data_IF_504157598376
#
_entry.id   IF_504157598376
#
_cell.length_a   1.000
_cell.length_b   1.000
_cell.length_c   1.000
_cell.angle_alpha   90.00
_cell.angle_beta   90.00
_cell.angle_gamma   90.00
#
_symmetry.space_group_name_H-M   'P 1'
#
loop_
_entity.id
_entity.type
_entity.pdbx_description
1 polymer ?
#
# COMPACT_ATOMS: atom_id res chain seq x y z
N UNK A 1 25.81 -14.27 19.42
CA UNK A 1 25.79 -13.71 18.05
C UNK A 1 24.78 -13.66 17.33
N UNK A 2 24.03 -14.89 16.37
CA UNK A 2 22.69 -15.33 15.87
C UNK A 2 21.47 -14.54 16.81
N UNK A 3 21.10 -14.15 18.27
CA UNK A 3 20.45 -13.43 18.84
C UNK A 3 20.40 -11.81 18.08
N UNK A 4 21.47 -11.35 18.57
CA UNK A 4 22.00 -10.02 17.70
C UNK A 4 21.59 -9.53 16.47
N UNK A 5 22.01 -10.83 15.58
CA UNK A 5 21.84 -10.86 14.04
C UNK A 5 20.54 -10.82 13.69
N UNK A 6 19.39 -11.96 14.47
CA UNK A 6 17.99 -11.65 13.98
C UNK A 6 17.30 -10.41 14.14
N UNK A 7 17.70 -10.18 15.81
CA UNK A 7 17.23 -8.05 16.18
C UNK A 7 17.41 -7.25 15.04
N UNK A 8 19.06 -7.04 14.68
CA UNK A 8 19.06 -6.23 13.73
C UNK A 8 18.77 -6.49 12.19
N UNK A 9 18.93 -7.36 11.65
CA UNK A 9 17.79 -8.02 10.56
C UNK A 9 16.35 -7.50 10.56
N UNK A 10 15.92 -7.72 11.51
CA UNK A 10 14.15 -7.49 11.98
C UNK A 10 14.16 -5.58 12.40
N UNK A 11 14.68 -5.11 13.33
CA UNK A 11 14.55 -3.62 13.82
C UNK A 11 15.38 -2.95 12.70
N UNK A 12 16.56 -2.89 11.73
CA UNK A 12 17.08 -1.83 10.85
C UNK A 12 16.33 -1.71 9.70
N UNK A 13 15.25 -2.76 8.89
CA UNK A 13 14.50 -2.44 7.89
C UNK A 13 12.83 -2.05 8.34
N UNK A 14 12.68 -2.08 9.10
CA UNK A 14 11.67 -1.74 10.01
C UNK A 14 11.76 -0.38 10.25
N UNK A 15 12.72 0.32 10.88
CA UNK A 15 13.04 1.49 11.58
C UNK A 15 13.05 2.33 9.83
N UNK A 16 14.50 2.05 9.06
CA UNK A 16 14.01 2.85 7.81
C UNK A 16 12.96 2.55 7.11
N UNK A 17 12.28 1.79 6.85
CA UNK A 17 10.27 1.96 6.13
C UNK A 17 9.79 3.05 7.18
N UNK A 18 9.91 3.05 8.46
CA UNK A 18 9.03 4.06 9.74
C UNK A 18 9.35 5.45 8.83
N UNK A 19 10.58 5.77 8.82
CA UNK A 19 11.41 6.55 8.22
C UNK A 19 11.00 7.07 7.09
N UNK A 20 11.17 6.25 5.82
CA UNK A 20 11.07 6.55 4.39
C UNK A 20 8.89 6.79 4.67
N UNK A 21 8.30 6.58 5.10
CA UNK A 21 7.12 6.52 5.17
C UNK A 21 6.76 7.79 5.85
N UNK A 22 7.48 8.50 6.54
CA UNK A 22 7.20 9.49 7.42
C UNK A 22 7.71 10.43 6.67
N UNK A 23 8.59 10.14 5.79
CA UNK A 23 8.85 11.72 5.09
C UNK A 23 8.22 11.65 4.00
N UNK A 24 8.22 10.61 3.59
CA UNK A 24 7.95 10.15 1.88
C UNK A 24 6.05 10.11 1.46
N UNK A 25 5.48 10.15 2.57
CA UNK A 25 3.99 9.49 2.46
C UNK A 25 3.22 9.85 4.09
N UNK A 26 3.55 9.98 4.99
CA UNK A 26 2.71 10.39 5.94
C UNK A 26 2.45 12.16 6.37
N UNK A 27 3.72 12.42 5.98
CA UNK A 27 3.82 13.96 6.14
C UNK A 27 3.29 14.46 4.91
N UNK A 28 2.70 13.98 3.79
CA UNK A 28 2.19 14.55 2.56
C UNK A 28 0.42 14.20 2.50
N UNK A 29 0.48 12.90 3.12
CA UNK A 29 -1.28 12.54 3.51
C UNK A 29 -1.71 13.20 4.63
N UNK A 30 -0.99 14.06 5.99
CA UNK A 30 -1.75 14.13 6.55
C UNK A 30 -1.14 15.82 6.41
N UNK A 31 -1.07 16.38 5.76
CA UNK A 31 -0.99 18.00 5.51
C UNK A 31 -2.60 18.31 4.89
N UNK A 32 -2.93 19.50 5.82
CA UNK A 32 -4.04 19.92 5.15
C UNK A 32 -4.87 20.10 3.90
N UNK A 33 -3.53 20.25 2.76
CA UNK A 33 -3.90 20.17 1.73
C UNK A 33 -4.62 18.70 1.35
N UNK A 34 -4.40 17.55 1.99
CA UNK A 34 -4.95 16.40 2.06
C UNK A 34 -6.69 16.27 2.27
N UNK A 35 -7.12 17.30 2.59
CA UNK A 35 -8.39 17.47 2.96
C UNK A 35 -9.57 18.55 1.66
N UNK A 36 -8.16 18.76 0.84
CA UNK A 36 -8.70 19.97 -0.25
C UNK A 36 -9.52 18.72 -0.90
N UNK A 37 -11.07 19.97 -1.36
CA UNK A 37 -11.80 18.69 -2.38
C UNK A 37 -11.26 18.65 -3.78
N UNK A 38 -11.47 17.52 -4.24
CA UNK A 38 -11.41 17.97 -5.84
C UNK A 38 -12.77 17.09 -6.79
N UNK A 39 -12.91 17.29 -7.86
CA UNK A 39 -13.77 17.74 -8.54
C UNK A 39 -14.81 16.25 -8.99
N UNK A 40 -13.84 15.64 -8.99
CA UNK A 40 -14.60 13.72 -8.95
C UNK A 40 -14.29 12.77 -7.59
N UNK A 41 -15.55 12.48 -7.32
CA UNK A 41 -15.61 11.22 -6.32
C UNK A 41 -14.54 10.14 -6.84
N UNK A 42 -13.71 9.44 -5.69
CA UNK A 42 -12.57 8.39 -5.64
C UNK A 42 -12.98 7.08 -7.02
N UNK A 43 -14.79 6.93 -7.21
CA UNK A 43 -15.78 5.93 -8.15
C UNK A 43 -15.65 6.75 -9.22
N UNK A 44 -15.98 7.96 -9.62
CA UNK A 44 -15.81 8.70 -10.49
C UNK A 44 -14.39 8.61 -11.18
N UNK A 45 -13.40 8.71 -10.20
CA UNK A 45 -11.84 9.06 -10.70
C UNK A 45 -11.27 7.64 -11.38
N UNK A 46 -11.54 6.55 -10.61
CA UNK A 46 -11.98 5.10 -11.04
C UNK A 46 -12.36 4.95 -12.44
N UNK A 47 -13.30 4.96 -12.76
CA UNK A 47 -14.31 4.71 -13.57
C UNK A 47 -13.39 5.93 -15.20
N UNK A 48 -13.32 7.20 -14.82
CA UNK A 48 -12.30 7.97 -15.81
C UNK A 48 -10.96 7.00 -16.20
N UNK A 49 -10.36 6.74 -15.32
CA UNK A 49 -9.06 5.45 -15.40
C UNK A 49 -9.03 4.60 -16.24
N UNK A 50 -10.22 3.98 -15.37
CA UNK A 50 -10.20 2.61 -16.36
C UNK A 50 -10.72 2.63 -17.97
N UNK A 51 -11.41 3.65 -18.30
CA UNK A 51 -11.96 4.14 -19.56
C UNK A 51 -10.94 4.54 -20.53
N UNK A 52 -9.98 5.59 -19.64
CA UNK A 52 -8.58 5.41 -20.87
C UNK A 52 -7.65 4.42 -20.72
N UNK A 53 -7.49 3.61 -19.44
CA UNK A 53 -7.07 2.60 -19.63
C UNK A 53 -7.61 1.55 -20.97
N UNK A 54 -8.82 1.81 -21.31
CA UNK A 54 -9.34 0.61 -22.14
C UNK A 54 -9.63 -0.75 -21.29
N UNK A 55 -9.83 -0.64 -19.93
CA UNK A 55 -10.33 -1.38 -19.02
C UNK A 55 -11.61 -1.70 -18.72
N UNK A 56 -12.54 -1.63 -19.59
CA UNK A 56 -14.19 -0.77 -18.48
C UNK A 56 -15.01 -2.15 -18.41
N UNK A 57 -14.12 -3.35 -18.79
CA UNK A 57 -14.66 -4.64 -18.46
C UNK A 57 -14.61 -5.04 -16.95
N UNK A 58 -13.33 -3.69 -16.04
CA UNK A 58 -13.38 -4.42 -15.12
C UNK A 58 -14.20 -4.28 -13.65
N UNK A 59 -14.64 -4.86 -12.91
CA UNK A 59 -15.74 -4.57 -12.25
C UNK A 59 -15.52 -4.17 -10.59
N UNK A 60 -15.98 -3.23 -10.36
CA UNK A 60 -15.71 -2.09 -9.33
C UNK A 60 -16.31 -2.66 -8.30
N UNK A 61 -16.02 -3.16 -7.26
CA UNK A 61 -16.73 -3.64 -5.93
C UNK A 61 -16.61 -2.82 -4.82
N UNK A 62 -17.80 -2.45 -4.02
CA UNK A 62 -17.60 -1.45 -3.11
C UNK A 62 -17.83 -2.21 -1.85
N UNK A 63 -16.67 -2.97 -1.00
CA UNK A 63 -16.89 -4.02 0.21
C UNK A 63 -15.59 -3.02 1.11
N UNK A 64 -15.78 -2.92 2.48
CA UNK A 64 -14.85 -2.93 3.14
C UNK A 64 -13.45 -4.41 3.13
N UNK A 65 -12.49 -4.34 2.68
CA UNK A 65 -11.81 -5.24 3.06
C UNK A 65 -10.44 -4.44 3.53
N UNK A 66 -9.61 -5.47 4.77
CA UNK A 66 -8.25 -4.98 5.10
C UNK A 66 -7.12 -4.91 4.48
N UNK A 67 -7.44 -5.95 3.31
CA UNK A 67 -6.04 -6.28 2.11
C UNK A 67 -6.52 -5.20 1.59
N UNK A 68 -5.28 -5.65 -0.05
CA UNK A 68 -5.60 -5.08 -1.13
C UNK A 68 -6.27 -6.01 -2.05
N UNK A 69 -7.67 -5.86 -2.34
CA UNK A 69 -8.23 -7.16 -3.14
C UNK A 69 -8.31 -6.36 -4.54
N UNK A 70 -7.19 -6.71 -5.08
CA UNK A 70 -7.54 -6.50 -6.92
C UNK A 70 -6.58 -7.64 -7.81
N UNK A 71 -7.26 -7.59 -8.42
CA UNK A 71 -6.98 -8.43 -9.83
C UNK A 71 -7.41 -7.79 -11.20
N UNK A 72 -7.00 -8.40 -11.96
CA UNK A 72 -6.90 -7.67 -13.79
C UNK A 72 -8.17 -7.58 -13.99
N UNK A 73 -9.15 -8.27 -13.51
CA UNK A 73 -10.64 -7.93 -13.72
C UNK A 73 -11.34 -7.77 -12.44
N UNK A 74 -10.58 -6.88 -11.70
CA UNK A 74 -11.77 -6.44 -10.60
C UNK A 74 -10.80 -5.98 -9.55
N UNK A 75 -11.43 -4.38 -9.08
CA UNK A 75 -11.06 -3.57 -8.04
C UNK A 75 -11.90 -3.46 -7.09
N UNK A 76 -11.52 -3.97 -5.65
CA UNK A 76 -12.26 -2.98 -4.48
C UNK A 76 -11.76 -2.13 -3.48
N UNK A 77 -12.56 -1.35 -3.31
CA UNK A 77 -12.64 -0.10 -2.52
C UNK A 77 -13.77 0.28 -1.82
N UNK A 78 -13.00 0.77 -0.66
CA UNK A 78 -13.81 1.16 0.41
C UNK A 78 -15.49 1.73 0.35
N UNK A 79 -16.27 2.04 1.10
CA UNK A 79 -17.48 3.33 1.02
C UNK A 79 -17.19 3.92 0.74
N UNK A 80 -16.36 4.81 1.98
CA UNK A 80 -16.19 5.98 2.33
C UNK A 80 -14.92 6.60 1.17
N UNK A 81 -14.02 5.56 -0.05
CA UNK A 81 -13.15 6.48 -0.61
C UNK A 81 -13.74 6.25 -2.04
N UNK A 82 -14.83 5.35 -1.99
CA UNK A 82 -15.61 5.44 -3.17
C UNK A 82 -16.27 7.00 -3.11
N UNK A 83 -16.96 7.31 -2.13
CA UNK A 83 -17.80 8.71 -1.78
C UNK A 83 -17.12 10.06 -1.83
N UNK A 84 -16.05 9.42 -0.97
CA UNK A 84 -14.86 10.70 -0.84
C UNK A 84 -14.36 11.62 -2.32
N UNK A 85 -14.33 12.70 -2.04
CA UNK A 85 -14.06 14.27 -2.83
C UNK A 85 -12.69 14.33 -2.08
N UNK A 86 -12.35 13.78 -1.47
CA UNK A 86 -10.68 14.43 -0.60
C UNK A 86 -9.83 13.66 -1.42
N UNK A 87 -8.93 14.61 -1.65
CA UNK A 87 -7.66 14.31 -2.62
C UNK A 87 -7.12 13.08 -1.91
N UNK A 88 -6.55 13.01 -0.90
CA UNK A 88 -6.22 12.05 -0.52
C UNK A 88 -6.98 10.50 -0.58
N UNK A 89 -8.17 10.65 -0.75
CA UNK A 89 -8.40 9.57 -0.69
C UNK A 89 -8.72 9.17 -1.87
N UNK A 90 -8.98 9.67 -2.99
CA UNK A 90 -9.03 10.39 -4.13
C UNK A 90 -7.96 9.47 -5.13
N UNK A 91 -6.69 10.37 -4.57
CA UNK A 91 -5.60 9.77 -4.91
C UNK A 91 -4.98 8.15 -4.57
N UNK A 92 -5.30 7.59 -3.32
CA UNK A 92 -5.57 6.50 -3.01
C UNK A 92 -6.26 5.37 -3.71
N UNK A 93 -6.74 5.93 -4.36
CA UNK A 93 -7.72 4.92 -5.00
C UNK A 93 -7.46 5.07 -6.56
N UNK A 94 -6.72 6.09 -7.33
CA UNK A 94 -6.12 6.20 -8.66
C UNK A 94 -5.27 5.29 -8.34
N UNK A 95 -4.59 5.37 -7.28
CA UNK A 95 -3.11 4.76 -7.32
C UNK A 95 -3.52 2.88 -7.41
N UNK A 96 -4.41 2.79 -6.88
CA UNK A 96 -5.12 1.18 -7.25
C UNK A 96 -5.56 0.88 -8.34
N UNK A 97 -6.66 1.92 -8.86
CA UNK A 97 -6.98 1.57 -10.40
C UNK A 97 -5.64 1.25 -11.51
N UNK A 98 -4.54 2.16 -10.72
CA UNK A 98 -2.92 2.09 -11.98
C UNK A 98 -2.79 0.86 -11.63
N UNK A 99 -2.95 0.14 -10.51
CA UNK A 99 -1.93 -1.30 -10.46
C UNK A 99 -3.52 -2.52 -10.71
N UNK A 100 -4.78 -1.73 -11.36
CA UNK A 100 -5.56 -2.89 -11.69
C UNK A 100 -4.82 -3.00 -13.40
N UNK A 101 -4.44 -1.75 -13.70
CA UNK A 101 -4.28 -1.66 -15.24
C UNK A 101 -3.33 -2.05 -15.23
N UNK A 102 -2.03 -2.48 -14.77
CA UNK A 102 -0.76 -3.11 -14.31
C UNK A 102 -0.94 -4.52 -14.24
N UNK A 103 -2.07 -5.00 -13.43
CA UNK A 103 -2.43 -6.03 -13.20
C UNK A 103 -2.55 -6.93 -15.00
N UNK A 104 -3.54 -6.14 -15.21
CA UNK A 104 -4.09 -6.72 -17.04
C UNK A 104 -2.58 -6.99 -18.10
N UNK A 105 -1.54 -6.41 -17.95
CA UNK A 105 -0.50 -6.25 -18.61
C UNK A 105 0.45 -7.36 -17.77
N UNK A 106 1.15 -7.83 -16.76
CA UNK A 106 2.04 -8.27 -15.61
C UNK A 106 1.15 -8.60 -14.27
N UNK A 107 0.03 -9.69 -14.36
CA UNK A 107 -0.66 -10.11 -13.08
C UNK A 107 0.25 -10.69 -12.75
N UNK A 108 1.33 -11.38 -12.76
CA UNK A 108 2.47 -12.13 -11.97
C UNK A 108 3.16 -11.30 -10.80
N UNK A 109 3.26 -10.33 -11.79
CA UNK A 109 4.26 -8.94 -11.17
C UNK A 109 2.90 -8.04 -9.78
N UNK A 110 2.19 -7.59 -10.44
CA UNK A 110 1.02 -7.26 -9.15
C UNK A 110 0.73 -8.20 -8.45
N UNK A 111 0.26 -9.47 -8.12
CA UNK A 111 -0.07 -10.67 -7.86
C UNK A 111 1.22 -10.80 -6.47
N UNK A 112 2.47 -10.47 -6.64
CA UNK A 112 3.77 -10.61 -6.10
C UNK A 112 3.16 -9.61 -5.30
N UNK A 113 3.21 -8.14 -5.42
CA UNK A 113 2.83 -7.06 -4.55
C UNK A 113 1.92 -7.51 -3.90
N UNK A 114 0.82 -7.80 -4.28
CA UNK A 114 -0.46 -8.03 -3.40
C UNK A 114 -0.01 -9.22 -2.23
N UNK A 115 -0.05 -10.22 -2.86
CA UNK A 115 1.09 -11.18 -1.69
C UNK A 115 2.07 -10.93 -0.59
N UNK A 116 2.76 -9.95 -0.98
CA UNK A 116 3.77 -9.31 -0.41
C UNK A 116 2.72 -8.41 1.16
N UNK A 117 2.28 -8.18 0.21
CA UNK A 117 1.41 -7.10 1.23
C UNK A 117 0.41 -7.48 2.20
N UNK A 118 -0.12 -9.09 2.03
CA UNK A 118 -1.01 -9.63 2.74
C UNK A 118 0.12 -10.66 3.55
N UNK A 119 1.17 -11.13 2.92
CA UNK A 119 2.08 -11.51 3.92
C UNK A 119 2.40 -10.68 5.47
N UNK A 120 2.60 -9.15 5.01
CA UNK A 120 3.16 -8.61 5.87
C UNK A 120 1.92 -8.33 7.17
N UNK A 121 0.81 -8.52 6.71
CA UNK A 121 -0.17 -8.02 7.50
C UNK A 121 -0.60 -9.29 8.14
N UNK A 122 -0.21 -10.17 7.62
CA UNK A 122 -0.61 -12.16 8.76
C UNK A 122 0.28 -12.43 9.21
N UNK A 123 1.38 -12.63 8.18
CA UNK A 123 2.23 -13.52 8.80
C UNK A 123 3.02 -12.60 10.40
N UNK A 124 3.24 -11.23 10.93
CA UNK A 124 3.88 -10.85 12.19
C UNK A 124 2.74 -11.14 12.87
N UNK A 125 1.43 -11.26 12.84
CA UNK A 125 0.38 -11.40 13.65
C UNK A 125 0.73 -13.15 14.46
N UNK A 126 0.73 -13.74 12.95
CA UNK A 126 0.81 -15.49 13.16
C UNK A 126 2.00 -15.43 14.33
N UNK A 127 3.60 -14.87 13.71
CA UNK A 127 4.61 -15.48 14.59
C UNK A 127 4.75 -14.82 15.83
N UNK A 128 4.05 -13.77 16.51
CA UNK A 128 3.95 -13.28 17.68
C UNK A 128 2.91 -14.30 18.64
N UNK A 129 1.41 -14.49 18.10
CA UNK A 129 0.89 -15.52 18.85
C UNK A 129 1.51 -17.19 18.88
N UNK A 130 2.50 -17.69 17.47
CA UNK A 130 3.31 -19.02 17.94
C UNK A 130 4.32 -18.59 19.12
N UNK A 131 5.18 -17.55 18.74
CA UNK A 131 6.11 -17.38 19.82
C UNK A 131 5.06 -17.48 21.10
N UNK A 132 4.72 -16.27 21.18
CA UNK A 132 3.90 -16.11 22.90
C UNK A 132 3.74 -18.22 23.29
N UNK A 133 3.00 -19.03 22.31
CA UNK A 133 2.56 -20.18 23.04
C UNK A 133 4.04 -21.11 22.98
N UNK A 134 5.08 -21.07 22.07
CA UNK A 134 6.42 -21.11 22.16
C UNK A 134 6.93 -21.32 23.56
N UNK A 135 7.01 -19.97 23.83
CA UNK A 135 7.46 -19.30 25.61
C UNK A 135 6.63 -19.93 26.51
N UNK A 136 5.62 -20.58 26.60
CA UNK A 136 3.92 -20.57 27.65
C UNK A 136 4.66 -22.00 27.59
N UNK A 137 5.08 -22.65 26.61
CA UNK A 137 5.10 -23.92 26.89
C UNK A 137 6.79 -24.48 27.07
N UNK A 138 7.57 -23.78 27.75
CA UNK A 138 8.84 -23.78 28.01
C UNK A 138 9.91 -24.04 27.24
N UNK A 139 8.93 -24.05 25.38
CA UNK A 139 10.33 -24.36 24.44
C UNK A 139 11.11 -23.46 24.09
N UNK A 140 11.22 -22.48 24.20
CA UNK A 140 12.06 -21.57 23.28
C UNK A 140 11.95 -19.95 24.62
N UNK A 141 13.60 -19.74 25.02
CA UNK A 141 13.13 -18.88 25.82
C UNK A 141 13.48 -17.55 25.54
N UNK A 142 12.90 -16.70 26.29
CA UNK A 142 11.86 -15.08 25.48
C UNK A 142 12.61 -13.84 25.00
N UNK A 143 14.07 -14.36 25.61
CA UNK A 143 15.30 -13.74 23.83
C UNK A 143 15.17 -14.02 22.81
N UNK A 144 14.89 -15.49 22.49
CA UNK A 144 14.93 -15.94 21.58
C UNK A 144 13.68 -15.88 20.64
N UNK A 145 12.64 -16.05 21.48
CA UNK A 145 11.32 -15.40 20.66
C UNK A 145 11.33 -14.21 20.33
N UNK A 146 11.73 -13.13 21.25
CA UNK A 146 11.80 -11.42 20.75
C UNK A 146 12.56 -11.70 19.13
N UNK A 147 13.47 -12.25 19.12
CA UNK A 147 14.29 -12.47 17.81
C UNK A 147 13.89 -12.60 16.83
N UNK A 148 12.95 -14.15 16.99
CA UNK A 148 12.30 -14.35 15.90
C UNK A 148 10.88 -13.17 15.43
N UNK A 149 10.44 -12.99 16.73
CA UNK A 149 9.12 -11.97 16.22
C UNK A 149 9.62 -10.81 15.83
N UNK A 150 11.16 -10.22 16.05
CA UNK A 150 11.31 -9.10 15.04
C UNK A 150 12.01 -9.80 13.57
N UNK A 151 12.48 -10.97 13.74
CA UNK A 151 12.90 -11.22 12.06
C UNK A 151 11.86 -11.46 10.95
N UNK A 152 10.77 -12.01 11.90
CA UNK A 152 9.30 -12.04 11.16
C UNK A 152 8.75 -10.39 10.53
N UNK A 153 9.14 -9.65 11.22
CA UNK A 153 8.90 -8.04 11.02
C UNK A 153 9.87 -7.74 9.48
N UNK A 154 10.92 -7.76 9.91
CA UNK A 154 12.13 -7.80 9.17
C UNK A 154 11.74 -8.07 7.77
N UNK A 155 11.82 -9.15 7.60
CA UNK A 155 11.68 -10.20 6.25
C UNK A 155 10.39 -9.96 5.67
N UNK A 156 9.12 -9.26 6.12
CA UNK A 156 7.67 -8.78 6.00
C UNK A 156 8.09 -7.57 5.42
N UNK A 157 9.18 -6.51 6.37
CA UNK A 157 9.68 -5.37 5.78
C UNK A 157 10.39 -5.49 4.07
N UNK A 158 11.87 -6.26 4.29
CA UNK A 158 12.05 -6.46 3.18
C UNK A 158 11.26 -7.09 1.53
N UNK A 159 10.89 -7.96 2.39
CA UNK A 159 9.59 -8.56 0.84
C UNK A 159 8.52 -7.00 0.26
N UNK A 160 8.45 -6.18 1.16
CA UNK A 160 7.89 -5.22 0.61
C UNK A 160 8.37 -4.14 -0.01
N UNK A 161 9.53 -4.08 0.66
CA UNK A 161 10.88 -3.07 -0.14
C UNK A 161 10.86 -3.70 -2.13
N UNK A 162 11.42 -5.20 -1.58
CA UNK A 162 11.72 -5.72 -3.00
C UNK A 162 10.38 -5.99 -3.83
N UNK A 163 8.99 -5.24 -3.62
CA UNK A 163 7.73 -5.05 -4.67
C UNK A 163 7.69 -3.67 -4.57
N UNK A 164 8.23 -2.39 -4.04
CA UNK A 164 7.91 -1.30 -4.00
C UNK A 164 7.83 -0.74 -5.09
N UNK A 165 8.36 -1.20 -5.74
CA UNK A 165 8.79 -0.47 -8.00
C UNK A 165 7.56 -0.70 -8.08
N UNK A 166 6.95 -1.78 -7.86
CA UNK A 166 5.21 -2.02 -8.71
C UNK A 166 4.63 -0.98 -7.93
N UNK A 167 4.44 -0.09 -7.01
CA UNK A 167 3.40 1.21 -6.44
C UNK A 167 3.64 1.85 -7.29
N UNK A 168 5.14 2.05 -7.58
CA UNK A 168 5.97 3.15 -7.96
C UNK A 168 5.83 3.22 -9.63
N UNK A 169 5.42 2.38 -10.08
CA UNK A 169 5.04 2.41 -11.57
C UNK A 169 3.88 2.13 -11.61
N UNK A 170 2.77 2.08 -11.07
CA UNK A 170 1.55 2.30 -10.99
C UNK A 170 1.15 3.72 -10.84
N UNK A 171 2.17 5.10 -9.75
CA UNK A 171 1.77 5.72 -9.33
C UNK A 171 2.49 6.69 -10.70
N UNK A 172 3.00 5.95 -11.15
CA UNK A 172 3.75 6.50 -12.63
C UNK A 172 2.92 6.97 -13.92
N UNK A 173 2.44 5.49 -14.18
CA UNK A 173 1.05 5.78 -15.04
C UNK A 173 -0.05 6.20 -14.60
N UNK A 174 -0.90 6.72 -13.27
CA UNK A 174 -1.26 7.41 -13.28
C UNK A 174 -1.40 9.17 -13.45
N UNK A 175 -0.30 9.30 -13.03
CA UNK A 175 0.87 11.11 -13.09
C UNK A 175 1.07 10.75 -14.97
N UNK A 176 1.82 10.30 -15.73
CA UNK A 176 1.56 9.93 -17.18
C UNK A 176 -0.09 10.63 -17.68
N UNK A 177 -0.67 10.35 -16.84
CA UNK A 177 -2.29 10.11 -17.47
C UNK A 177 -2.96 11.54 -16.92
N UNK A 178 -2.74 11.76 -15.71
CA UNK A 178 -3.14 13.37 -14.94
C UNK A 178 -2.28 14.45 -15.98
N UNK A 179 -1.15 13.70 -16.69
CA UNK A 179 -0.06 15.18 -17.59
C UNK A 179 -0.95 15.37 -18.68
N UNK A 180 -0.67 13.47 -19.46
CA UNK A 180 -1.35 13.67 -20.47
C UNK A 180 -2.83 14.07 -21.08
N UNK A 181 -3.54 13.51 -20.20
CA UNK A 181 -5.19 12.97 -20.76
C UNK A 181 -6.25 13.72 -20.14
N UNK A 182 -5.77 14.73 -19.58
CA UNK A 182 -6.92 15.83 -18.55
C UNK A 182 -7.56 15.16 -17.55
N UNK A 183 -7.28 14.60 -17.05
CA UNK A 183 -7.59 13.18 -16.40
C UNK A 183 -8.39 14.12 -15.12
N UNK A 184 -8.53 15.28 -14.38
CA UNK A 184 -9.49 16.48 -14.21
C UNK A 184 -9.04 17.56 -15.10
N UNK A 185 -10.09 18.54 -14.50
CA UNK A 185 -10.11 19.76 -14.95
C UNK A 185 -9.02 20.83 -14.95
N UNK A 186 -8.72 20.95 -14.06
CA UNK A 186 -7.80 22.16 -13.40
C UNK A 186 -6.45 21.31 -13.15
N UNK A 187 -5.32 22.28 -13.73
CA UNK A 187 -4.13 22.28 -13.25
C UNK A 187 -3.59 22.08 -11.69
N UNK A 188 -3.78 22.54 -10.97
CA UNK A 188 -3.87 22.95 -9.70
C UNK A 188 -4.61 21.49 -9.18
N UNK A 189 -5.50 21.25 -9.62
CA UNK A 189 -6.15 19.70 -9.24
C UNK A 189 -4.82 18.40 -9.17
N UNK A 190 -4.79 18.35 -10.77
CA UNK A 190 -3.44 17.72 -11.31
C UNK A 190 -2.21 17.48 -10.76
N UNK A 191 -1.26 18.33 -10.26
CA UNK A 191 -0.20 18.54 -9.40
C UNK A 191 -1.11 18.13 -8.18
N UNK A 192 -1.82 18.27 -7.49
CA UNK A 192 -2.17 18.10 -6.09
C UNK A 192 -2.50 16.39 -6.14
N UNK A 193 -3.17 16.01 -6.96
CA UNK A 193 -3.13 14.59 -7.03
C UNK A 193 -2.03 13.61 -7.43
N UNK A 194 -1.23 14.53 -8.36
CA UNK A 194 0.01 13.83 -8.31
C UNK A 194 0.94 13.58 -7.49
N UNK A 195 0.90 14.46 -6.57
CA UNK A 195 1.63 14.78 -5.17
C UNK A 195 1.22 13.73 -4.43
N UNK A 196 -0.33 13.61 -4.16
CA UNK A 196 -1.01 12.56 -3.33
C UNK A 196 -0.62 10.68 -3.88
N UNK A 197 -0.69 10.87 -4.85
CA UNK A 197 -0.51 9.52 -5.76
C UNK A 197 0.65 8.76 -5.40
N UNK A 198 1.66 9.32 -5.57
CA UNK A 198 3.36 9.90 -5.49
C UNK A 198 3.42 9.58 -3.85
N UNK A 199 2.73 10.29 -3.21
CA UNK A 199 2.99 10.17 -1.56
C UNK A 199 2.59 8.47 -0.95
N UNK A 200 0.90 8.18 -1.76
CA UNK A 200 0.41 6.60 -1.52
C UNK A 200 1.18 5.43 -1.67
N UNK A 201 1.92 5.67 -2.99
CA UNK A 201 3.04 4.96 -3.37
C UNK A 201 4.16 4.21 -2.38
N UNK A 202 4.58 5.34 -0.98
CA UNK A 202 5.42 5.00 -0.31
C UNK A 202 4.35 4.63 1.00
N UNK A 203 3.09 4.26 1.04
CA UNK A 203 2.58 4.14 2.46
C UNK A 203 2.24 2.74 2.89
N UNK A 204 2.80 1.83 1.76
CA UNK A 204 2.56 0.29 2.14
C UNK A 204 4.03 -0.26 2.05
N UNK A 205 5.24 0.61 2.27
CA UNK A 205 6.47 0.31 2.56
C UNK A 205 6.70 -0.19 4.42
N UNK A 206 5.68 -0.32 4.84
CA UNK A 206 5.57 -0.39 6.91
C UNK A 206 4.55 -1.92 6.29
N UNK A 207 4.63 -3.30 7.15
CA UNK A 207 3.88 -3.81 7.37
C UNK A 207 2.49 -3.41 8.03
N UNK A 208 1.89 -4.13 7.72
CA UNK A 208 0.34 -4.01 7.64
C UNK A 208 0.19 -4.05 9.59
N UNK A 209 0.72 -4.95 9.65
CA UNK A 209 0.69 -5.28 11.51
C UNK A 209 1.08 -4.56 12.31
N UNK A 210 2.18 -3.12 11.90
CA UNK A 210 2.69 -2.41 12.77
C UNK A 210 2.30 -1.08 12.24
N UNK A 211 1.18 -0.67 10.63
CA UNK A 211 1.01 0.41 10.25
C UNK A 211 0.23 1.44 10.67
N UNK A 212 -0.26 0.50 11.76
CA UNK A 212 -0.90 2.02 12.67
C UNK A 212 -0.43 2.80 13.72
N UNK A 213 1.28 1.76 14.09
CA UNK A 213 2.08 2.79 14.59
C UNK A 213 2.71 3.77 14.19
#
# INVERSE_FOLDING_TARGET
MIFKFLLMLGLIPLIGSFLVRKFFSDRVLKSEEGDTKVTYSGKEMVERILKLGKATDVEIQVKKRPFLPLGPEYLVISPQQAESKEVRDVAGVALIAGMVLMARQQDRVVAWRTWAVKFGYAMPGFTIITMIFAMVVGRVPPSMAVAIMSAGLGLSTLLLWSTLAIEKASAKVICDYLDESALVPRISEAELMEKFVKAHSWRRIVPGAVAFL
#
